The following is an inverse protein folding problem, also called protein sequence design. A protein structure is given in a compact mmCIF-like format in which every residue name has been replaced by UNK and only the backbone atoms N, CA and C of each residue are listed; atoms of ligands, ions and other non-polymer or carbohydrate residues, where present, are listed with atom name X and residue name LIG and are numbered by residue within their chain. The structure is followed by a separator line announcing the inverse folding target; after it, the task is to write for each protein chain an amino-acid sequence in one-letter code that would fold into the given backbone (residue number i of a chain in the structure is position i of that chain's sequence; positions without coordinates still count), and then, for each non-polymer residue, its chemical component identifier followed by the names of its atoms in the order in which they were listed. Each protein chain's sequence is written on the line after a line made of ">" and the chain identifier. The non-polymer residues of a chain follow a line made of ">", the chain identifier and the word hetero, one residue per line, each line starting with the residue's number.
data_IF_585068755240
#
_entry.id   IF_585068755240
#
_cell.length_a   1.000
_cell.length_b   1.000
_cell.length_c   1.000
_cell.angle_alpha   90.00
_cell.angle_beta   90.00
_cell.angle_gamma   90.00
#
_symmetry.space_group_name_H-M   'P 1'
#
loop_
_entity.id
_entity.type
_entity.pdbx_description
1 polymer ?
#
# COMPACT_ATOMS: atom_id res chain seq x y z
N UNK A 1 36.32 -23.60 -7.83
CA UNK A 1 35.95 -21.85 -7.91
C UNK A 1 35.02 -21.49 -6.48
N UNK A 2 36.53 -20.39 -5.95
CA UNK A 2 35.83 -20.11 -4.71
C UNK A 2 34.72 -19.49 -4.52
N UNK A 3 33.62 -20.33 -3.98
CA UNK A 3 32.02 -18.53 -3.37
C UNK A 3 32.73 -17.51 -3.08
N UNK A 4 31.97 -16.46 -3.38
CA UNK A 4 32.27 -14.82 -2.36
C UNK A 4 31.80 -15.21 -1.62
N UNK A 5 31.71 -13.85 -0.05
CA UNK A 5 30.97 -14.22 0.75
C UNK A 5 29.99 -13.94 0.60
N UNK A 6 28.80 -14.37 1.29
CA UNK A 6 27.62 -13.77 1.30
C UNK A 6 27.06 -12.61 1.83
N UNK A 7 26.03 -11.47 0.92
CA UNK A 7 26.28 -10.25 1.75
C UNK A 7 24.61 -9.84 2.40
N UNK A 8 24.74 -9.14 3.03
CA UNK A 8 23.21 -9.17 3.62
C UNK A 8 22.65 -7.94 4.20
N UNK A 9 21.40 -7.23 3.75
CA UNK A 9 20.75 -5.89 3.97
C UNK A 9 19.30 -5.95 4.73
N UNK A 10 19.28 -4.96 5.14
CA UNK A 10 17.50 -4.87 5.88
C UNK A 10 16.37 -4.18 5.00
N UNK A 11 15.61 -4.39 5.21
CA UNK A 11 14.34 -4.14 4.18
C UNK A 11 13.14 -3.18 5.46
N UNK A 12 12.65 -2.64 4.46
CA UNK A 12 11.33 -1.79 5.83
C UNK A 12 10.13 -2.77 4.64
N UNK A 13 10.23 -4.02 4.77
CA UNK A 13 8.73 -4.55 4.81
C UNK A 13 7.77 -4.37 5.91
N UNK A 14 6.95 -3.35 5.79
CA UNK A 14 5.88 -3.37 6.28
C UNK A 14 5.27 -4.93 6.01
N UNK A 15 5.66 -6.56 6.25
CA UNK A 15 5.38 -7.49 6.29
C UNK A 15 4.03 -7.38 7.06
N UNK A 16 2.72 -8.00 6.33
CA UNK A 16 1.45 -7.80 6.94
C UNK A 16 1.46 -8.56 8.52
N UNK A 17 1.32 -7.72 9.32
CA UNK A 17 0.76 -8.32 10.35
C UNK A 17 -0.56 -7.82 10.77
N UNK A 18 -1.38 -8.92 10.46
CA UNK A 18 -2.95 -9.35 10.18
C UNK A 18 -3.06 -8.94 11.45
N UNK A 19 -2.38 -8.85 13.02
CA UNK A 19 -3.43 -8.58 13.91
C UNK A 19 -4.20 -9.56 14.73
N UNK A 20 -3.00 -10.39 15.52
CA UNK A 20 -2.99 -11.78 16.30
C UNK A 20 -1.72 -12.67 16.41
N UNK A 21 -1.06 -12.61 17.59
CA UNK A 21 -1.72 -13.22 19.06
C UNK A 21 -0.35 -13.03 19.88
N UNK A 22 -0.69 -13.57 21.32
CA UNK A 22 -1.54 -14.48 21.68
C UNK A 22 -2.25 -13.81 22.58
N UNK A 23 -3.41 -13.66 22.53
CA UNK A 23 -4.79 -13.49 23.22
C UNK A 23 -4.69 -14.60 24.01
N UNK A 24 -4.19 -14.65 25.30
CA UNK A 24 -4.38 -15.14 26.45
C UNK A 24 -6.02 -14.92 26.60
N UNK A 25 -6.95 -15.46 26.56
CA UNK A 25 -8.28 -16.29 27.45
C UNK A 25 -8.80 -14.73 27.96
N UNK A 26 -9.15 -13.70 27.14
CA UNK A 26 -10.39 -13.06 27.67
C UNK A 26 -10.72 -11.57 26.20
N UNK A 27 -10.90 -12.12 25.43
CA UNK A 27 -12.49 -11.18 24.90
C UNK A 27 -12.73 -10.97 23.91
N UNK A 28 -14.06 -12.22 23.63
CA UNK A 28 -15.16 -12.52 22.31
C UNK A 28 -15.85 -11.14 22.18
N UNK A 29 -15.58 -9.96 20.85
CA UNK A 29 -16.26 -9.13 20.51
C UNK A 29 -15.40 -8.03 19.49
N UNK A 30 -15.90 -8.82 18.39
CA UNK A 30 -15.62 -8.30 16.90
C UNK A 30 -16.08 -7.21 17.05
N UNK A 31 -15.29 -5.67 17.44
CA UNK A 31 -15.71 -4.37 17.08
C UNK A 31 -15.76 -4.06 15.67
N UNK A 32 -16.78 -4.67 14.97
CA UNK A 32 -17.03 -3.25 13.83
C UNK A 32 -17.28 -2.06 13.69
N UNK A 33 -15.77 -1.33 14.01
CA UNK A 33 -16.11 0.33 13.78
C UNK A 33 -15.44 0.71 12.21
N UNK A 34 -16.65 1.15 11.79
CA UNK A 34 -16.10 1.58 10.20
C UNK A 34 -15.21 2.10 9.88
N UNK A 35 -14.14 2.74 10.68
CA UNK A 35 -12.79 3.29 10.18
C UNK A 35 -12.15 3.06 11.53
N UNK A 36 -11.22 1.96 11.40
CA UNK A 36 -10.31 1.56 12.54
C UNK A 36 -9.06 2.45 12.14
N UNK A 37 -8.89 3.39 13.38
CA UNK A 37 -7.23 3.71 13.68
C UNK A 37 -6.72 2.00 14.72
N UNK A 38 -5.81 1.68 13.77
CA UNK A 38 -4.87 0.63 14.25
C UNK A 38 -4.21 1.28 15.63
N UNK A 39 -4.94 0.67 16.99
CA UNK A 39 -4.85 1.18 17.98
C UNK A 39 -3.22 0.51 18.22
N UNK A 40 -2.37 -0.09 17.60
CA UNK A 40 -1.01 -0.38 17.99
C UNK A 40 -0.06 0.36 18.05
N UNK A 41 -0.83 0.95 16.45
CA UNK A 41 0.40 2.12 15.42
C UNK A 41 0.03 2.94 15.52
N UNK A 42 -1.30 3.41 15.90
CA UNK A 42 -1.78 4.99 15.35
C UNK A 42 -1.95 4.78 13.66
N UNK A 43 -2.02 4.41 12.69
CA UNK A 43 -2.43 4.04 11.47
C UNK A 43 -4.06 4.31 11.27
N UNK A 44 -4.48 5.51 10.57
CA UNK A 44 -5.51 5.41 10.30
C UNK A 44 -6.20 5.28 9.14
N UNK A 45 -6.90 4.47 8.56
CA UNK A 45 -7.14 3.91 7.38
C UNK A 45 -8.92 4.38 6.90
N UNK A 46 -9.25 4.61 5.74
CA UNK A 46 -10.10 4.95 5.36
C UNK A 46 -10.33 4.51 3.74
N UNK A 47 -11.29 4.28 3.54
CA UNK A 47 -12.07 4.28 2.02
C UNK A 47 -13.39 4.64 1.78
N UNK A 48 -12.99 4.97 0.35
CA UNK A 48 -14.08 5.85 0.07
C UNK A 48 -14.60 5.72 -1.83
N UNK A 49 -15.54 5.16 -1.91
CA UNK A 49 -16.02 4.60 -2.97
C UNK A 49 -16.44 5.97 -3.60
N UNK A 50 -15.74 6.11 -5.09
CA UNK A 50 -16.89 7.12 -5.82
C UNK A 50 -17.18 7.26 -7.31
N UNK A 51 -17.60 5.29 -7.32
CA UNK A 51 -18.36 5.31 -8.63
C UNK A 51 -18.77 3.61 -8.29
N UNK A 52 -19.49 3.13 -8.16
CA UNK A 52 -19.95 1.57 -8.18
C UNK A 52 -20.78 1.02 -8.83
N UNK A 53 -20.84 0.60 -10.13
CA UNK A 53 -21.29 -0.24 -11.24
C UNK A 53 -22.78 -1.05 -10.07
N UNK A 54 -23.68 -1.21 -10.89
CA UNK A 54 -24.79 -1.59 -10.54
C UNK A 54 -24.99 -3.15 -9.36
N UNK A 55 -24.05 -3.72 -10.22
CA UNK A 55 -23.46 -5.10 -10.19
C UNK A 55 -22.24 -5.36 -8.59
N UNK A 56 -21.45 -3.92 -8.33
CA UNK A 56 -20.63 -4.02 -7.75
C UNK A 56 -19.38 -3.95 -7.98
N UNK A 57 -18.95 -4.31 -9.27
CA UNK A 57 -17.97 -4.97 -9.57
C UNK A 57 -17.25 -4.07 -10.57
N UNK A 58 -17.56 -3.12 -11.82
CA UNK A 58 -16.84 -1.67 -12.04
C UNK A 58 -17.14 -0.52 -10.56
N UNK A 59 -15.82 -0.55 -9.99
CA UNK A 59 -15.47 0.54 -9.19
C UNK A 59 -14.35 1.15 -9.46
N UNK A 60 -14.72 2.90 -8.85
CA UNK A 60 -13.60 3.56 -8.57
C UNK A 60 -13.64 4.18 -7.22
N UNK A 61 -12.72 3.72 -6.38
CA UNK A 61 -12.74 3.56 -4.99
C UNK A 61 -11.24 4.58 -4.62
N UNK A 62 -11.25 5.40 -3.39
CA UNK A 62 -9.85 5.64 -2.92
C UNK A 62 -9.75 4.89 -1.56
N UNK A 63 -8.13 4.90 -1.31
CA UNK A 63 -7.86 4.60 0.28
C UNK A 63 -6.94 5.56 1.19
N UNK A 64 -6.90 5.58 1.76
CA UNK A 64 -6.03 6.84 3.02
C UNK A 64 -5.52 5.85 4.04
N UNK A 65 -4.56 6.45 3.84
CA UNK A 65 -3.47 5.23 4.82
C UNK A 65 -2.65 6.20 5.38
N UNK A 66 -2.67 6.98 6.66
CA UNK A 66 -1.93 8.07 7.56
C UNK A 66 -0.54 7.92 7.53
N UNK A 67 -0.14 5.93 7.91
CA UNK A 67 1.10 5.96 8.18
C UNK A 67 1.84 5.55 6.24
N UNK A 68 0.96 5.87 5.48
CA UNK A 68 1.39 6.02 3.82
C UNK A 68 2.03 7.64 3.54
N UNK A 69 3.48 7.67 3.88
CA UNK A 69 4.45 8.91 3.65
C UNK A 69 4.53 8.96 2.20
N UNK A 70 4.39 7.79 0.83
CA UNK A 70 4.83 8.05 -0.07
C UNK A 70 3.89 8.64 -1.04
N UNK A 71 3.98 9.64 -2.20
CA UNK A 71 3.85 10.62 -2.83
C UNK A 71 3.08 10.02 -3.36
N UNK A 72 2.18 9.60 -3.50
CA UNK A 72 1.23 8.66 -4.50
C UNK A 72 0.76 10.53 -5.37
N UNK A 73 1.64 10.50 -6.67
CA UNK A 73 1.44 11.43 -7.70
C UNK A 73 0.04 11.67 -8.24
N UNK A 74 -1.03 10.69 -8.33
CA UNK A 74 -2.12 10.85 -8.64
C UNK A 74 -3.24 11.62 -7.61
N UNK A 75 -3.32 11.08 -6.41
CA UNK A 75 -4.04 11.38 -5.39
C UNK A 75 -3.68 12.37 -4.40
N UNK A 76 -2.59 12.69 -4.28
CA UNK A 76 -1.79 13.09 -3.15
C UNK A 76 -1.67 11.86 -2.29
N UNK A 77 -0.30 12.52 -1.23
CA UNK A 77 0.14 11.53 -0.64
C UNK A 77 -0.76 10.94 0.97
N UNK A 78 -0.78 9.68 1.14
CA UNK A 78 -1.59 8.94 1.59
C UNK A 78 -2.64 8.53 1.21
N UNK A 79 -3.09 8.92 0.24
CA UNK A 79 -4.27 8.27 -0.69
C UNK A 79 -4.05 7.96 -2.25
N UNK A 80 -5.04 6.49 -2.57
CA UNK A 80 -4.68 5.47 -3.30
C UNK A 80 -5.40 5.30 -4.27
N UNK A 81 -5.78 5.23 -4.94
CA UNK A 81 -6.43 4.27 -6.18
C UNK A 81 -6.69 2.68 -6.00
N UNK A 82 -8.08 1.68 -5.95
CA UNK A 82 -7.62 0.90 -6.17
C UNK A 82 -7.27 0.40 -7.45
N UNK A 83 -7.34 0.80 -8.52
CA UNK A 83 -6.31 0.17 -10.12
C UNK A 83 -4.83 0.73 -10.30
N UNK A 84 -4.49 2.17 -9.76
CA UNK A 84 -3.01 2.29 -9.93
C UNK A 84 -2.19 2.24 -8.75
N UNK A 85 -2.42 1.53 -7.68
CA UNK A 85 -1.63 1.15 -6.49
C UNK A 85 -1.99 -0.22 -6.00
N UNK A 86 -2.11 -0.95 -7.91
CA UNK A 86 -1.41 -2.03 -7.55
C UNK A 86 -0.69 -2.74 -8.27
N UNK A 87 0.82 -3.01 -7.82
CA UNK A 87 2.05 -3.39 -8.63
C UNK A 87 2.42 -4.01 -8.32
N UNK A 88 3.56 -4.61 -8.90
CA UNK A 88 4.84 -5.62 -8.48
C UNK A 88 5.98 -4.55 -9.10
N UNK A 89 7.36 -4.85 -8.11
CA UNK A 89 8.14 -4.53 -8.64
C UNK A 89 9.25 -5.15 -7.73
N UNK A 90 10.38 -5.53 -7.92
CA UNK A 90 11.78 -5.99 -7.36
C UNK A 90 11.73 -4.76 -5.96
N UNK A 91 12.09 -5.45 -5.01
CA UNK A 91 11.83 -4.91 -3.36
C UNK A 91 12.85 -3.62 -3.69
N UNK A 92 14.13 -3.75 -4.25
CA UNK A 92 15.29 -2.82 -3.98
C UNK A 92 14.68 -1.65 -5.66
N UNK A 93 13.59 -1.91 -6.04
CA UNK A 93 13.35 -1.19 -6.81
C UNK A 93 12.01 -0.45 -7.10
N UNK A 94 10.92 -0.80 -5.66
CA UNK A 94 9.62 -0.54 -5.27
C UNK A 94 9.80 1.16 -4.73
N UNK A 95 10.15 2.01 -5.82
CA UNK A 95 9.98 3.41 -5.25
C UNK A 95 11.17 4.14 -5.18
N UNK A 96 11.65 5.34 -5.98
CA UNK A 96 12.22 6.68 -5.35
C UNK A 96 11.60 7.34 -4.05
N UNK A 97 11.86 6.65 -2.75
CA UNK A 97 11.35 7.36 -1.73
C UNK A 97 11.92 8.74 -1.54
N UNK A 98 11.26 10.17 -1.28
CA UNK A 98 12.03 10.83 -0.71
C UNK A 98 13.50 10.69 -0.04
N UNK A 99 14.43 11.41 -0.33
CA UNK A 99 15.84 11.65 -0.14
C UNK A 99 16.37 11.06 1.30
N UNK A 100 14.76 11.16 2.37
CA UNK A 100 15.26 11.23 4.00
C UNK A 100 14.99 9.38 4.75
N UNK A 101 14.73 7.90 3.85
CA UNK A 101 14.07 7.42 4.18
C UNK A 101 14.49 6.27 3.06
N UNK A 102 15.47 5.62 3.03
CA UNK A 102 16.40 4.56 2.72
C UNK A 102 15.30 2.91 2.80
N UNK A 103 14.60 2.33 2.46
CA UNK A 103 13.87 1.28 2.59
C UNK A 103 14.63 -0.09 2.24
N UNK A 104 15.67 0.14 2.21
CA UNK A 104 16.79 -1.05 2.13
C UNK A 104 18.20 -0.63 2.18
N UNK A 105 18.80 -0.99 3.44
CA UNK A 105 20.30 -0.71 3.49
C UNK A 105 20.95 -1.00 2.24
N UNK A 106 22.71 -0.51 2.25
CA UNK A 106 22.98 -0.86 1.78
C UNK A 106 23.29 -2.74 1.76
N UNK A 107 24.14 -3.49 1.18
CA UNK A 107 24.64 -5.10 1.15
C UNK A 107 26.06 -4.90 2.35
N UNK A 108 25.70 -5.60 3.63
CA UNK A 108 26.74 -6.22 4.45
C UNK A 108 27.48 -7.34 4.65
N UNK A 109 28.39 -7.36 4.85
CA UNK A 109 29.24 -8.98 4.45
C UNK A 109 28.66 -9.59 6.14
N UNK A 110 28.29 -9.39 6.50
CA UNK A 110 27.71 -10.22 8.31
C UNK A 110 26.24 -9.41 8.48
N UNK A 111 25.16 -10.62 8.85
CA UNK A 111 24.28 -10.34 9.66
C UNK A 111 24.12 -10.06 10.83
N UNK A 112 25.03 -9.64 11.56
CA UNK A 112 25.45 -8.54 12.80
C UNK A 112 25.50 -6.83 12.37
N UNK A 113 26.14 -6.83 11.16
CA UNK A 113 26.21 -5.20 10.59
C UNK A 113 24.66 -5.74 9.76
N UNK A 114 24.24 -5.98 9.32
CA UNK A 114 22.99 -5.68 8.22
C UNK A 114 21.43 -5.12 9.64
N UNK A 115 22.01 -5.91 10.53
CA UNK A 115 21.09 -5.75 11.91
C UNK A 115 21.61 -4.55 12.32
N UNK A 116 22.58 -4.22 12.67
CA UNK A 116 23.13 -3.01 13.72
C UNK A 116 23.51 -1.68 12.69
N UNK A 117 23.50 -1.71 11.29
CA UNK A 117 24.05 -0.69 10.53
C UNK A 117 22.71 -0.57 9.70
N UNK A 118 22.51 -1.11 8.86
CA UNK A 118 21.29 -1.23 8.32
C UNK A 118 19.98 -1.11 8.61
N UNK A 119 19.89 -1.48 10.14
CA UNK A 119 18.34 -1.13 10.91
C UNK A 119 18.86 0.85 11.20
N UNK A 120 19.58 1.57 11.02
CA UNK A 120 20.08 2.70 11.89
C UNK A 120 20.19 3.49 10.35
N UNK A 121 20.62 2.92 8.87
CA UNK A 121 20.97 3.50 7.51
C UNK A 121 19.03 3.78 6.92
N UNK A 122 18.05 2.66 7.46
CA UNK A 122 16.68 2.71 7.44
C UNK A 122 15.92 3.19 8.28
N UNK A 123 16.65 2.96 9.41
CA UNK A 123 15.34 3.93 10.36
C UNK A 123 15.89 5.15 11.06
N UNK A 124 16.88 6.40 10.29
CA UNK A 124 17.00 7.59 11.01
C UNK A 124 16.21 8.32 11.72
N UNK A 125 16.13 7.56 13.25
CA UNK A 125 15.32 8.49 14.49
C UNK A 125 15.11 7.37 15.64
N UNK A 126 15.13 6.27 15.48
CA UNK A 126 15.07 5.67 16.37
C UNK A 126 16.12 4.86 17.17
N UNK A 127 15.94 5.57 18.71
CA UNK A 127 17.15 5.51 19.75
C UNK A 127 17.81 3.64 19.64
N UNK A 128 19.00 3.58 19.30
CA UNK A 128 19.85 2.73 19.33
C UNK A 128 19.84 1.56 18.38
N UNK A 129 20.56 0.92 18.12
CA UNK A 129 20.85 -0.49 17.25
C UNK A 129 20.33 -2.02 16.87
N UNK A 130 19.91 -2.36 16.05
CA UNK A 130 19.35 -3.73 16.55
C UNK A 130 20.59 -4.66 16.12
N UNK A 131 19.91 -5.46 17.38
CA UNK A 131 20.84 -6.91 17.42
C UNK A 131 20.32 -8.13 16.66
N UNK A 132 21.47 -8.86 16.45
CA UNK A 132 21.42 -10.33 15.06
C UNK A 132 20.79 -11.34 16.66
N UNK A 133 19.74 -12.01 16.68
CA UNK A 133 19.07 -12.99 17.35
C UNK A 133 19.81 -14.42 17.01
N UNK A 134 20.32 -14.53 15.57
CA UNK A 134 20.07 -15.75 14.44
C UNK A 134 18.66 -15.63 13.35
N UNK A 135 18.78 -16.85 13.12
CA UNK A 135 17.51 -17.22 12.28
C UNK A 135 17.66 -15.72 11.37
N UNK A 136 18.36 -15.02 10.77
CA UNK A 136 18.06 -13.68 10.13
C UNK A 136 16.89 -12.88 10.62
N UNK A 137 17.11 -13.00 12.04
CA UNK A 137 15.65 -12.12 12.96
C UNK A 137 17.10 -11.28 13.84
N UNK A 138 16.43 -9.53 13.44
CA UNK A 138 16.91 -8.39 14.73
C UNK A 138 16.18 -8.48 15.17
N UNK A 139 16.34 -7.90 16.46
CA UNK A 139 15.67 -7.45 17.36
C UNK A 139 16.18 -5.97 17.50
N UNK A 140 15.33 -5.08 17.86
CA UNK A 140 15.48 -3.58 18.45
C UNK A 140 15.17 -3.04 19.79
N UNK A 141 16.75 -2.12 20.09
CA UNK A 141 15.95 -1.85 21.65
C UNK A 141 14.61 -1.90 22.30
N UNK A 142 13.96 -1.53 21.48
CA UNK A 142 12.55 -1.45 21.79
C UNK A 142 11.51 -2.77 22.04
N UNK A 143 12.04 -3.69 21.21
CA UNK A 143 11.97 -4.52 21.54
C UNK A 143 11.06 -5.65 19.90
N UNK A 144 11.14 -5.06 19.39
CA UNK A 144 10.69 -4.74 17.86
C UNK A 144 11.61 -6.07 17.21
N UNK A 145 10.82 -7.50 16.10
CA UNK A 145 11.94 -8.24 15.75
C UNK A 145 11.39 -8.09 14.08
N UNK A 146 12.58 -7.41 13.07
CA UNK A 146 12.27 -8.07 11.71
C UNK A 146 13.49 -9.18 11.39
N UNK A 147 13.31 -8.73 9.89
CA UNK A 147 14.14 -10.22 9.12
C UNK A 147 15.29 -9.14 8.54
N UNK A 148 16.14 -10.05 8.41
CA UNK A 148 17.22 -9.18 7.40
C UNK A 148 17.76 -10.58 6.50
N UNK A 149 18.02 -9.92 4.96
CA UNK A 149 17.78 -10.89 4.06
C UNK A 149 19.19 -11.39 3.40
N UNK A 150 19.61 -12.20 2.68
CA UNK A 150 21.18 -12.58 2.27
C UNK A 150 20.99 -12.31 0.55
N UNK A 151 22.08 -11.86 -0.20
CA UNK A 151 22.30 -12.14 -1.39
C UNK A 151 23.23 -13.27 -1.76
N UNK A 152 22.99 -14.22 -0.81
CA UNK A 152 24.02 -15.54 -1.25
C UNK A 152 23.91 -17.07 -0.83
N UNK A 153 24.48 -17.73 -1.38
CA UNK A 153 23.89 -18.97 -1.22
C UNK A 153 23.59 -19.46 0.73
N UNK A 154 22.82 -19.96 1.11
CA UNK A 154 22.84 -20.41 2.74
C UNK A 154 21.53 -21.57 2.28
N UNK A 155 21.25 -23.14 3.13
CA UNK A 155 20.22 -23.68 2.82
C UNK A 155 19.02 -23.52 2.87
N UNK A 156 18.67 -22.18 3.78
CA UNK A 156 16.94 -22.06 4.23
C UNK A 156 17.29 -20.49 3.68
N UNK A 157 16.24 -19.61 2.62
CA UNK A 157 16.12 -18.53 2.11
C UNK A 157 16.87 -17.63 1.21
N UNK A 158 17.25 -18.53 0.49
CA UNK A 158 18.68 -18.17 -0.77
C UNK A 158 18.10 -17.02 -1.67
N UNK A 159 18.68 -15.74 -1.88
CA UNK A 159 18.96 -15.42 -3.20
C UNK A 159 20.21 -16.56 -3.97
N UNK A 160 19.66 -17.81 -4.50
CA UNK A 160 20.70 -18.20 -5.27
C UNK A 160 20.95 -16.85 -6.53
N UNK A 161 21.33 -17.23 -7.31
CA UNK A 161 21.72 -16.62 -8.46
C UNK A 161 20.73 -16.92 -9.42
N UNK A 162 19.70 -16.15 -9.92
CA UNK A 162 18.52 -16.54 -10.49
C UNK A 162 17.41 -16.31 -9.35
N UNK A 163 17.05 -15.93 -8.35
CA UNK A 163 16.28 -15.62 -7.32
C UNK A 163 15.65 -13.80 -7.95
N UNK A 164 14.48 -13.55 -7.72
CA UNK A 164 14.18 -12.22 -7.98
C UNK A 164 13.19 -12.01 -6.51
N UNK A 165 13.71 -10.72 -5.61
CA UNK A 165 13.16 -10.78 -4.51
C UNK A 165 11.75 -9.79 -5.27
N UNK A 166 10.44 -9.95 -5.09
CA UNK A 166 9.20 -9.16 -5.09
C UNK A 166 8.75 -8.60 -4.20
N UNK A 167 7.67 -7.23 -4.45
CA UNK A 167 6.84 -6.57 -3.61
C UNK A 167 5.75 -6.58 -4.28
N UNK A 168 4.26 -7.21 -4.22
CA UNK A 168 3.48 -6.86 -4.29
C UNK A 168 2.42 -5.25 -3.41
N UNK A 169 2.51 -4.58 -3.85
CA UNK A 169 1.86 -3.17 -3.45
C UNK A 169 -0.09 -3.50 -3.56
N UNK A 170 -0.55 -3.58 -2.87
CA UNK A 170 -2.27 -3.33 -3.11
C UNK A 170 -2.84 -2.09 -2.64
N UNK A 171 -3.95 -1.64 -3.15
CA UNK A 171 -4.73 -0.92 -2.39
C UNK A 171 -4.93 -0.30 -1.65
N UNK A 172 -5.22 -0.75 -0.48
CA UNK A 172 -5.33 -0.38 1.34
C UNK A 172 -3.53 0.19 1.50
N UNK A 173 -2.70 -0.42 1.23
CA UNK A 173 -1.44 0.04 1.41
C UNK A 173 -0.57 -1.11 1.89
N UNK A 174 -0.79 -2.77 1.75
CA UNK A 174 -0.17 -3.77 2.47
C UNK A 174 0.42 -4.04 1.35
N UNK A 175 1.61 -4.72 1.35
CA UNK A 175 3.18 -4.93 0.68
C UNK A 175 3.43 -6.59 1.60
N UNK A 176 3.31 -7.61 0.01
CA UNK A 176 3.37 -8.54 0.20
C UNK A 176 4.31 -9.22 -0.26
N UNK A 177 5.53 -10.20 0.06
CA UNK A 177 6.92 -10.22 -0.30
C UNK A 177 6.62 -11.77 -0.90
N UNK A 178 7.81 -11.49 -1.76
CA UNK A 178 7.86 -13.23 -2.90
C UNK A 178 8.94 -12.95 -3.42
N UNK A 179 9.95 -14.59 -2.91
CA UNK A 179 10.76 -14.35 -3.51
C UNK A 179 10.96 -16.02 -5.15
N UNK A 180 11.11 -15.50 -6.10
CA UNK A 180 10.77 -16.08 -7.44
C UNK A 180 12.53 -16.87 -7.62
N UNK A 181 12.37 -18.31 -8.07
CA UNK A 181 13.19 -18.84 -8.99
C UNK A 181 12.42 -18.87 -10.51
N UNK A 182 12.98 -18.33 -11.75
CA UNK A 182 12.47 -18.65 -12.96
C UNK A 182 10.77 -18.34 -12.48
N UNK A 183 9.98 -19.07 -12.84
CA UNK A 183 8.55 -18.97 -13.08
C UNK A 183 7.91 -19.42 -11.60
N UNK A 184 8.23 -19.74 -10.89
CA UNK A 184 7.91 -20.05 -9.40
C UNK A 184 8.09 -19.52 -8.26
N UNK A 185 7.16 -18.64 -7.85
CA UNK A 185 7.33 -17.45 -6.03
C UNK A 185 6.77 -18.53 -4.90
N UNK A 186 7.67 -17.67 -4.30
CA UNK A 186 6.84 -18.54 -3.21
C UNK A 186 7.21 -17.42 -1.57
N UNK A 187 5.95 -17.57 -1.01
CA UNK A 187 5.82 -16.69 0.03
C UNK A 187 5.63 -17.51 1.37
N UNK A 188 5.59 -16.35 2.24
CA UNK A 188 5.30 -16.78 3.64
C UNK A 188 3.70 -17.84 4.00
N UNK A 189 3.72 -18.36 4.76
CA UNK A 189 2.94 -19.16 4.69
C UNK A 189 1.23 -18.79 5.13
N UNK A 190 1.53 -17.31 5.69
CA UNK A 190 0.06 -16.69 5.87
C UNK A 190 -0.33 -15.69 5.15
N UNK A 191 0.97 -15.64 3.80
CA UNK A 191 0.11 -14.65 2.76
C UNK A 191 -0.68 -15.77 2.02
N UNK A 192 -1.82 -15.28 1.81
CA UNK A 192 -2.95 -15.64 1.01
C UNK A 192 -2.90 -15.70 -0.47
N UNK A 193 -1.66 -15.44 -0.75
CA UNK A 193 -1.61 -14.59 -2.19
C UNK A 193 -1.02 -15.69 -3.14
N UNK A 194 -0.85 -15.87 -3.96
CA UNK A 194 -0.22 -16.96 -5.10
C UNK A 194 0.20 -16.56 -6.24
N UNK A 195 2.03 -15.93 -6.27
CA UNK A 195 2.64 -15.21 -7.50
C UNK A 195 2.99 -16.55 -8.14
N UNK A 196 2.81 -16.31 -9.83
CA UNK A 196 3.57 -16.84 -10.43
C UNK A 196 4.62 -15.97 -11.72
N UNK A 197 5.51 -15.86 -11.83
CA UNK A 197 6.27 -14.94 -12.89
C UNK A 197 6.54 -15.99 -14.15
N UNK A 198 6.62 -15.05 -15.14
CA UNK A 198 6.86 -15.03 -16.72
C UNK A 198 7.98 -14.27 -17.65
N UNK A 199 8.29 -14.51 -18.57
CA UNK A 199 9.13 -13.45 -19.63
C UNK A 199 8.17 -12.59 -20.12
N UNK A 200 7.05 -12.64 -19.98
CA UNK A 200 5.51 -11.61 -20.60
C UNK A 200 5.35 -10.71 -19.05
N UNK A 201 5.61 -11.06 -18.11
CA UNK A 201 4.73 -10.39 -16.93
C UNK A 201 4.25 -11.63 -15.72
N UNK A 202 3.66 -10.97 -14.54
CA UNK A 202 3.11 -11.40 -13.26
C UNK A 202 1.52 -12.16 -13.49
N UNK A 203 1.61 -13.29 -12.88
CA UNK A 203 -0.20 -13.78 -12.87
C UNK A 203 -0.03 -13.85 -10.99
N UNK A 204 -1.23 -13.07 -10.44
CA UNK A 204 -1.38 -13.05 -8.95
C UNK A 204 -2.55 -13.86 -8.66
N UNK A 205 -2.55 -14.47 -7.93
CA UNK A 205 -4.23 -15.34 -7.44
C UNK A 205 -3.98 -14.30 -6.01
N UNK A 206 -5.53 -14.06 -5.64
CA UNK A 206 -6.02 -13.90 -4.17
C UNK A 206 -6.14 -14.32 -3.42
N UNK A 207 -6.77 -14.25 -1.91
CA UNK A 207 -7.57 -14.82 -1.56
C UNK A 207 -9.39 -15.74 -2.33
N UNK A 208 -9.46 -14.87 -3.07
CA UNK A 208 -11.16 -15.34 -3.76
C UNK A 208 -10.75 -15.26 -4.56
N UNK A 209 -9.71 -16.15 -5.16
CA UNK A 209 -9.27 -16.65 -6.71
C UNK A 209 -9.88 -15.59 -7.73
N UNK A 210 -9.32 -14.23 -7.14
CA UNK A 210 -9.18 -13.37 -8.46
C UNK A 210 -8.40 -13.32 -9.07
N UNK A 211 -7.78 -13.47 -10.63
CA UNK A 211 -6.86 -13.29 -11.20
C UNK A 211 -6.28 -12.19 -11.65
N UNK A 212 -5.06 -11.63 -11.19
CA UNK A 212 -4.58 -10.33 -11.60
C UNK A 212 -3.55 -10.83 -12.63
N UNK A 213 -3.32 -9.85 -13.88
CA UNK A 213 -2.21 -10.08 -14.78
C UNK A 213 -1.71 -8.88 -14.77
N UNK A 214 -0.37 -8.98 -14.73
CA UNK A 214 0.75 -7.73 -14.50
C UNK A 214 1.49 -7.65 -15.79
N UNK A 215 2.30 -6.52 -16.37
CA UNK A 215 3.28 -6.68 -17.45
C UNK A 215 4.30 -6.84 -16.85
N UNK A 216 5.50 -7.06 -18.08
CA UNK A 216 7.02 -7.29 -17.24
C UNK A 216 7.50 -5.93 -16.22
N UNK A 217 6.44 -5.09 -16.20
CA UNK A 217 7.34 -3.82 -15.39
C UNK A 217 6.45 -3.65 -14.31
N UNK A 218 5.88 -4.52 -14.19
CA UNK A 218 4.55 -4.92 -12.79
C UNK A 218 3.48 -3.93 -12.72
N UNK A 219 2.92 -3.40 -13.68
CA UNK A 219 2.11 -2.66 -13.87
C UNK A 219 0.78 -3.67 -14.41
N UNK A 220 -0.23 -3.75 -13.60
CA UNK A 220 -1.63 -4.28 -13.82
C UNK A 220 -2.33 -4.11 -14.89
N UNK A 221 -2.59 -5.58 -15.70
CA UNK A 221 -2.96 -5.25 -17.02
C UNK A 221 -4.70 -5.49 -17.33
N UNK A 222 -5.06 -6.54 -16.18
CA UNK A 222 -5.93 -7.47 -16.28
C UNK A 222 -6.86 -7.85 -14.85
N UNK A 223 -7.97 -7.85 -14.26
CA UNK A 223 -8.57 -8.89 -13.21
C UNK A 223 -9.28 -9.19 -13.85
N UNK A 224 -9.84 -11.08 -13.69
CA UNK A 224 -10.51 -12.06 -13.78
C UNK A 224 -11.19 -11.99 -12.51
N UNK A 225 -12.17 -12.35 -12.37
CA UNK A 225 -13.38 -12.56 -11.00
C UNK A 225 -13.44 -14.40 -11.24
N UNK A 226 -13.94 -14.90 -10.44
CA UNK A 226 -13.76 -16.15 -10.38
C UNK A 226 -15.03 -16.64 -10.96
N UNK A 227 -16.22 -15.87 -11.25
CA UNK A 227 -17.15 -15.92 -11.98
C UNK A 227 -16.79 -16.03 -13.84
N UNK A 228 -16.12 -15.38 -14.24
CA UNK A 228 -15.44 -15.15 -15.07
C UNK A 228 -15.55 -13.58 -15.72
N UNK A 229 -15.59 -12.40 -14.93
CA UNK A 229 -15.83 -11.03 -15.30
C UNK A 229 -14.64 -10.30 -15.19
N UNK A 230 -14.39 -9.68 -15.98
CA UNK A 230 -13.08 -9.35 -16.16
C UNK A 230 -13.12 -7.92 -16.54
N UNK A 231 -11.99 -7.25 -16.11
CA UNK A 231 -12.03 -5.56 -16.21
C UNK A 231 -10.50 -5.57 -17.13
N UNK A 232 -10.34 -4.96 -17.91
CA UNK A 232 -8.90 -4.76 -18.54
C UNK A 232 -8.98 -3.46 -18.21
N UNK A 233 -7.49 -3.18 -18.40
CA UNK A 233 -6.89 -1.81 -18.02
C UNK A 233 -5.77 -1.17 -19.10
N UNK A 234 -6.04 0.10 -19.42
CA UNK A 234 -5.19 0.22 -20.43
C UNK A 234 -4.71 1.70 -20.14
N UNK A 235 -2.85 1.73 -21.09
CA UNK A 235 -2.40 2.72 -20.86
C UNK A 235 -2.06 3.56 -21.72
N UNK A 236 -1.86 4.94 -21.46
CA UNK A 236 -0.80 5.79 -21.95
C UNK A 236 0.60 6.54 -21.53
N UNK A 237 1.51 6.50 -21.77
CA UNK A 237 2.53 7.33 -20.93
C UNK A 237 2.72 6.79 -19.63
N UNK A 238 2.43 5.82 -19.24
CA UNK A 238 2.64 4.84 -17.84
C UNK A 238 1.54 5.33 -17.69
N UNK A 239 0.36 6.46 -17.65
CA UNK A 239 -0.92 6.67 -16.75
C UNK A 239 -2.00 6.03 -17.13
N UNK A 240 -3.13 5.23 -16.26
CA UNK A 240 -3.98 4.43 -16.57
C UNK A 240 -5.02 5.23 -16.93
N UNK A 241 -5.59 5.22 -18.69
CA UNK A 241 -6.27 5.91 -19.19
C UNK A 241 -7.89 5.29 -19.22
N UNK A 242 -7.96 3.90 -18.92
CA UNK A 242 -9.59 3.35 -19.93
C UNK A 242 -9.30 2.07 -18.54
N UNK A 243 -10.25 1.67 -17.55
CA UNK A 243 -10.88 0.46 -17.45
C UNK A 243 -12.03 -0.18 -18.35
N UNK A 244 -12.07 -1.21 -18.51
CA UNK A 244 -13.19 -1.74 -19.71
C UNK A 244 -13.55 -2.99 -19.44
N UNK A 245 -14.64 -3.35 -18.44
CA UNK A 245 -15.27 -4.53 -17.88
C UNK A 245 -15.96 -5.37 -19.10
N UNK A 246 -16.07 -6.68 -19.15
CA UNK A 246 -16.66 -7.79 -20.20
C UNK A 246 -17.94 -7.78 -20.70
N UNK A 247 -18.96 -6.76 -19.60
CA UNK A 247 -20.23 -6.40 -20.31
C UNK A 247 -19.75 -5.03 -21.28
N UNK A 248 -18.90 -4.42 -21.57
CA UNK A 248 -18.50 -3.26 -22.17
C UNK A 248 -18.57 -1.97 -21.50
N UNK A 249 -18.88 -1.69 -20.09
CA UNK A 249 -19.01 -0.78 -19.33
C UNK A 249 -17.34 -0.16 -19.10
N UNK A 250 -17.04 1.30 -19.09
CA UNK A 250 -15.94 1.91 -19.30
C UNK A 250 -15.93 2.79 -18.26
N UNK A 251 -14.38 3.05 -17.78
CA UNK A 251 -14.15 4.13 -17.01
C UNK A 251 -12.92 4.76 -17.85
N UNK A 252 -13.12 6.10 -17.87
CA UNK A 252 -11.79 6.93 -18.50
C UNK A 252 -10.90 7.99 -17.33
N UNK A 253 -10.13 8.07 -17.62
CA UNK A 253 -9.24 8.91 -16.33
C UNK A 253 -8.51 9.73 -16.85
N UNK A 254 -8.69 11.13 -16.07
CA UNK A 254 -7.66 12.00 -16.92
C UNK A 254 -7.05 12.77 -16.05
N UNK A 255 -5.47 13.35 -16.37
CA UNK A 255 -4.57 13.56 -15.42
C UNK A 255 -4.47 15.72 -16.22
N UNK A 256 -4.11 15.98 -14.92
CA UNK A 256 -3.45 17.15 -15.16
C UNK A 256 -1.77 17.15 -15.72
N UNK A 257 -1.04 18.80 -16.12
CA UNK A 257 0.62 18.27 -16.25
C UNK A 257 1.40 18.31 -15.07
N UNK A 258 0.56 17.73 -13.86
CA UNK A 258 1.01 17.45 -12.90
C UNK A 258 1.32 16.01 -12.20
N UNK A 259 0.43 15.28 -13.09
CA UNK A 259 0.22 14.04 -12.63
C UNK A 259 -1.04 13.80 -12.13
N UNK A 260 -1.84 14.43 -11.39
CA UNK A 260 -2.77 14.49 -10.45
C UNK A 260 -4.42 13.58 -11.37
N UNK A 261 -4.75 13.31 -10.84
CA UNK A 261 -6.08 12.67 -11.28
C UNK A 261 -7.07 13.81 -11.15
N UNK A 262 -7.21 14.20 -12.39
CA UNK A 262 -8.58 15.62 -12.06
C UNK A 262 -10.21 14.81 -12.19
N UNK A 263 -10.14 13.89 -12.88
CA UNK A 263 -11.09 13.19 -13.68
C UNK A 263 -11.20 12.16 -13.97
N UNK A 264 -12.88 11.63 -13.49
CA UNK A 264 -12.80 10.09 -14.19
C UNK A 264 -14.36 10.42 -14.76
N UNK A 265 -13.90 9.42 -15.68
CA UNK A 265 -15.70 9.36 -16.46
C UNK A 265 -16.13 7.65 -15.97
N UNK A 266 -17.43 8.44 -15.57
CA UNK A 266 -17.90 7.21 -15.56
C UNK A 266 -19.90 6.75 -15.99
N UNK A 267 -20.36 5.20 -16.05
CA UNK A 267 -21.20 5.62 -16.67
C UNK A 267 -22.43 6.50 -16.01
N UNK A 268 -22.07 7.11 -14.81
CA UNK A 268 -23.08 7.91 -13.90
C UNK A 268 -23.16 9.21 -13.96
N UNK A 269 -21.47 9.33 -14.96
CA UNK A 269 -21.80 10.92 -15.14
C UNK A 269 -20.26 11.22 -14.77
N UNK A 270 -19.49 12.59 -14.21
CA UNK A 270 -18.20 12.66 -14.10
C UNK A 270 -17.95 12.50 -12.33
N UNK A 271 -16.90 11.94 -12.05
CA UNK A 271 -16.32 12.24 -10.83
C UNK A 271 -14.85 13.87 -11.20
N UNK A 272 -15.07 14.18 -9.97
CA UNK A 272 -13.85 15.15 -10.56
C UNK A 272 -13.38 15.73 -9.06
N UNK A 273 -11.62 15.62 -9.15
CA UNK A 273 -11.05 15.58 -7.91
C UNK A 273 -10.52 16.82 -8.30
N UNK A 274 -10.78 17.81 -6.67
CA UNK A 274 -9.99 18.82 -6.89
C UNK A 274 -8.65 18.74 -5.88
N UNK A 275 -7.62 19.63 -5.99
CA UNK A 275 -6.25 19.45 -5.01
C UNK A 275 -6.01 20.75 -4.67
N UNK A 276 -5.36 21.22 -3.35
CA UNK A 276 -5.05 22.43 -3.00
C UNK A 276 -4.09 22.75 -3.12
N UNK A 277 -3.87 24.54 -3.86
CA UNK A 277 -2.41 24.42 -4.42
C UNK A 277 -1.33 25.15 -3.88
N UNK A 278 -1.18 24.82 -2.30
CA UNK A 278 -0.10 24.80 -1.50
C UNK A 278 0.73 23.58 -1.92
N UNK A 279 0.37 22.51 -1.53
CA UNK A 279 1.18 21.13 -1.30
C UNK A 279 0.67 20.31 -2.21
N UNK A 280 -0.63 20.36 -3.28
CA UNK A 280 -1.23 19.83 -4.39
C UNK A 280 -2.22 18.40 -3.64
N UNK A 281 -3.02 18.60 -2.25
CA UNK A 281 -3.77 17.86 -1.74
C UNK A 281 -4.83 17.70 -1.82
N UNK A 282 -5.44 16.60 -2.20
CA UNK A 282 -6.30 16.33 -2.94
C UNK A 282 -7.57 16.76 -1.96
N UNK A 283 -8.35 18.17 -2.41
CA UNK A 283 -9.07 19.07 -1.18
C UNK A 283 -10.47 18.50 -1.49
N UNK A 284 -11.14 18.37 -2.92
CA UNK A 284 -12.56 17.82 -3.12
C UNK A 284 -12.84 16.75 -3.74
N UNK A 285 -14.08 16.04 -4.01
CA UNK A 285 -14.09 15.19 -4.67
C UNK A 285 -15.72 15.44 -5.25
N UNK A 286 -16.45 15.84 -6.18
CA UNK A 286 -17.43 16.21 -6.34
C UNK A 286 -18.09 15.19 -7.56
N UNK A 287 -19.53 14.43 -6.76
CA UNK A 287 -20.06 13.35 -7.71
C UNK A 287 -20.44 13.73 -8.70
N UNK A 288 -21.23 12.65 -9.68
CA UNK A 288 -22.33 12.80 -10.97
C UNK A 288 -23.75 14.18 -10.63
N UNK A 289 -23.70 13.91 -9.32
CA UNK A 289 -25.05 14.05 -8.78
C UNK A 289 -24.45 15.62 -8.11
N UNK A 290 -23.76 16.10 -8.31
CA UNK A 290 -22.66 17.55 -7.92
C UNK A 290 -22.50 17.52 -6.58
N UNK A 291 -23.14 16.49 -5.68
CA UNK A 291 -22.56 16.31 -4.11
C UNK A 291 -20.96 16.42 -4.29
N UNK A 292 -20.64 17.15 -2.99
CA UNK A 292 -19.09 17.41 -2.83
C UNK A 292 -18.83 16.97 -1.26
N UNK A 293 -17.58 15.96 -1.60
CA UNK A 293 -17.26 15.73 -0.24
C UNK A 293 -15.22 16.84 -0.56
N UNK A 294 -15.32 17.30 1.06
CA UNK A 294 -14.40 17.77 1.25
C UNK A 294 -13.26 17.78 1.84
N UNK A 295 -11.82 17.47 1.88
CA UNK A 295 -10.86 16.74 2.88
C UNK A 295 -10.04 18.02 3.30
N UNK A 296 -9.67 17.92 4.67
CA UNK A 296 -8.75 19.08 5.39
C UNK A 296 -7.26 18.32 5.89
N UNK A 297 -6.79 18.91 6.14
CA UNK A 297 -5.29 18.58 6.68
C UNK A 297 -4.64 19.20 7.56
N UNK A 298 -4.16 18.91 8.40
CA UNK A 298 -3.01 19.75 9.29
C UNK A 298 -2.21 20.46 8.80
N UNK A 299 -2.36 21.64 8.99
CA UNK A 299 -0.71 22.45 9.19
C UNK A 299 -0.30 22.70 10.48
N UNK A 300 0.70 21.95 10.16
CA UNK A 300 2.12 21.86 10.88
C UNK A 300 2.92 20.59 10.68
N UNK A 301 2.93 19.57 11.89
CA UNK A 301 3.95 18.64 12.29
C UNK A 301 3.90 17.78 10.84
N UNK A 302 2.68 16.84 10.44
CA UNK A 302 2.71 16.64 8.78
C UNK A 302 1.96 17.27 8.11
N UNK A 303 2.08 18.40 7.23
CA UNK A 303 0.80 18.54 5.97
C UNK A 303 -0.06 17.38 5.37
N UNK A 304 0.75 16.75 5.48
CA UNK A 304 -0.18 15.31 4.46
C UNK A 304 -0.95 15.05 5.16
N UNK A 305 -1.14 15.56 6.39
CA UNK A 305 -2.13 14.33 7.83
C UNK A 305 -3.61 14.88 7.52
N UNK A 306 -4.51 13.87 7.13
CA UNK A 306 -5.38 14.13 6.70
C UNK A 306 -6.14 14.43 8.20
N UNK A 307 -6.85 15.54 8.81
CA UNK A 307 -7.41 16.11 9.76
C UNK A 307 -8.92 16.17 9.76
N UNK A 308 -9.78 15.93 8.74
CA UNK A 308 -10.89 16.24 8.73
C UNK A 308 -11.59 15.87 6.94
N UNK A 309 -12.81 15.09 7.49
CA UNK A 309 -13.81 14.97 5.90
C UNK A 309 -15.03 16.06 6.21
N UNK A 310 -15.59 16.70 5.81
CA UNK A 310 -16.94 17.11 5.14
C UNK A 310 -17.55 16.32 4.38
N UNK A 311 -18.62 15.87 4.50
CA UNK A 311 -19.86 15.06 3.89
C UNK A 311 -20.15 16.37 2.87
N UNK A 312 -21.13 15.37 1.89
CA UNK A 312 -21.71 15.76 0.60
C UNK A 312 -22.92 16.56 0.68
N UNK A 313 -23.50 17.14 2.23
CA UNK A 313 -24.26 17.59 3.02
C UNK A 313 -23.37 18.93 3.79
N UNK A 314 -22.17 19.19 3.41
CA UNK A 314 -21.78 20.16 4.08
C UNK A 314 -20.92 20.52 5.50
N UNK A 315 -21.50 18.93 6.21
CA UNK A 315 -21.43 18.61 7.45
C UNK A 315 -19.96 17.62 7.54
N UNK A 316 -19.46 17.99 8.82
CA UNK A 316 -18.13 17.33 8.88
C UNK A 316 -18.37 15.81 9.35
N UNK A 317 -18.08 15.32 8.70
CA UNK A 317 -18.30 13.64 8.23
C UNK A 317 -17.09 13.06 9.69
N UNK A 318 -16.14 13.25 9.57
CA UNK A 318 -15.29 12.62 10.39
C UNK A 318 -13.93 13.89 10.71
N UNK A 319 -13.34 13.68 12.26
CA UNK A 319 -12.42 14.60 12.40
C UNK A 319 -10.91 13.01 13.11
N UNK A 320 -9.85 13.49 12.57
CA UNK A 320 -9.22 12.83 13.22
C UNK A 320 -7.79 13.56 13.73
N UNK A 321 -7.27 13.22 14.79
CA UNK A 321 -6.25 13.67 15.80
C UNK A 321 -5.25 12.94 15.58
N UNK A 322 -3.94 13.72 15.46
CA UNK A 322 -2.35 12.98 15.83
C UNK A 322 -1.74 13.27 16.85
N UNK A 323 -1.35 12.92 17.54
CA UNK A 323 0.25 12.98 18.40
C UNK A 323 1.02 13.89 17.67
N UNK A 324 2.13 13.93 18.65
CA UNK A 324 3.45 14.34 17.75
C UNK A 324 4.55 14.18 16.94
N UNK A 325 4.07 12.81 16.87
CA UNK A 325 4.67 11.45 16.14
C UNK A 325 4.15 11.13 14.81
N UNK A 326 2.79 12.36 14.68
CA UNK A 326 1.95 11.35 13.53
C UNK A 326 0.68 10.40 13.42
N UNK A 327 1.00 10.19 14.65
CA UNK A 327 -0.20 8.80 15.18
C UNK A 327 -1.32 9.12 15.33
N UNK A 328 -2.11 8.63 14.59
CA UNK A 328 -3.54 8.84 15.07
C UNK A 328 -4.50 8.39 16.62
N UNK A 329 -4.84 8.89 17.34
CA UNK A 329 -4.99 8.80 18.56
C UNK A 329 -6.53 8.75 18.60
N UNK A 330 -7.44 9.58 18.07
CA UNK A 330 -8.75 9.77 17.71
C UNK A 330 -9.44 9.73 16.39
N UNK A 331 -10.36 8.89 16.09
CA UNK A 331 -11.38 9.57 14.89
C UNK A 331 -12.74 9.16 15.41
N UNK A 332 -13.67 10.13 14.59
CA UNK A 332 -14.48 9.96 15.21
C UNK A 332 -16.02 10.89 13.99
N UNK A 333 -17.02 10.42 14.10
CA UNK A 333 -17.74 10.72 13.30
C UNK A 333 -18.42 12.42 14.06
N UNK A 334 -18.37 13.60 13.05
CA UNK A 334 -18.97 15.19 14.32
C UNK A 334 -20.74 14.50 14.74
N UNK A 335 -20.71 14.98 15.70
CA UNK A 335 -22.08 14.20 16.32
C UNK A 335 -22.60 13.51 16.66
N UNK A 336 -21.59 12.29 16.99
CA UNK A 336 -21.73 11.03 17.78
C UNK A 336 -22.73 10.01 17.30
N UNK A 337 -23.18 10.29 16.00
CA UNK A 337 -24.06 9.71 14.48
C UNK A 337 -23.57 8.49 14.47
N UNK A 338 -23.89 7.19 15.45
CA UNK A 338 -23.66 5.83 14.61
C UNK A 338 -24.41 5.98 12.84
N UNK A 339 -24.16 5.43 12.12
CA UNK A 339 -25.39 4.72 11.00
C UNK A 339 -25.06 3.73 11.48
N UNK A 340 -26.64 2.73 11.21
CA UNK A 340 -27.01 1.62 11.42
C UNK A 340 -26.47 0.91 9.78
#
# INVERSE_FOLDING_TARGET
>A
MKCGPAKFYFSIAKTKDQGCDPCSTAQKGIVNTHKPINIGSGNENIQEVDYQSGDGRLKVSRSYNSSDNTRSQILSPGWRSNFSSRSIAPLESAVKYPPSLKLVSQTYTTPNDACALGSVEVFPGLSGTATYMGNFQCQMPSGEIFRIYSNGTLPLWNASSGYSHLAIRRPDGGQYEFNCLGTSCESPSDVPLKLTASATGYTLIDEHNTIEQYNVEGVLTSITYQDGYVQNLAYTNSQLTTVTDSFGRSLSFFYNAAFQLTKVITPDGNVLYGFDTQYGRLSTVTFPDTRLKAYQYANGLDNNLLTGIVDENNSLYATISYDAQGRAYQSGFAGNVLKS
#
